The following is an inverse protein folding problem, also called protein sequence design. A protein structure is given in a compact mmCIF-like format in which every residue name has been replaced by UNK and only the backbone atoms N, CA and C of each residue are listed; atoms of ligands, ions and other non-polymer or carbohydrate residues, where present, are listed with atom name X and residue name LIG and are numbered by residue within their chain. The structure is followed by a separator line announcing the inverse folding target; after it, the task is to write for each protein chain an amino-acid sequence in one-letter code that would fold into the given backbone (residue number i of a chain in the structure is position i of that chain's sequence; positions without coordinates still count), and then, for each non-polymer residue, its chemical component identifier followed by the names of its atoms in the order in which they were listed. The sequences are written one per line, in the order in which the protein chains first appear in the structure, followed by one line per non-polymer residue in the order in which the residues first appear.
data_IF_966530341874
#
_entry.id   IF_966530341874
#
_cell.length_a   1.000
_cell.length_b   1.000
_cell.length_c   1.000
_cell.angle_alpha   90.00
_cell.angle_beta   90.00
_cell.angle_gamma   90.00
#
_symmetry.space_group_name_H-M   'P 1'
#
loop_
_entity.id
_entity.type
_entity.pdbx_description
1 polymer ?
#
# COMPACT_ATOMS: atom_id res chain seq x y z
N UNK A 1 6.83 -32.99 -9.78
CA UNK A 1 6.51 -31.66 -10.60
C UNK A 1 5.26 -30.92 -9.82
N UNK A 2 4.58 -31.21 -9.03
CA UNK A 2 3.39 -30.84 -8.17
C UNK A 2 3.86 -30.19 -6.87
N UNK A 3 4.59 -30.26 -6.31
CA UNK A 3 5.33 -29.35 -5.82
C UNK A 3 6.10 -27.77 -5.80
N UNK A 4 6.61 -27.80 -6.63
CA UNK A 4 7.09 -26.22 -7.33
C UNK A 4 6.36 -25.28 -7.81
N UNK A 5 4.53 -26.21 -8.30
CA UNK A 5 3.54 -25.67 -8.61
C UNK A 5 2.64 -25.21 -7.64
N UNK A 6 2.23 -26.18 -6.38
CA UNK A 6 1.89 -26.10 -5.05
C UNK A 6 2.57 -24.51 -4.12
N UNK A 7 3.74 -24.27 -4.20
CA UNK A 7 4.72 -23.15 -3.94
C UNK A 7 4.94 -22.17 -4.67
N UNK A 8 4.49 -22.07 -5.83
CA UNK A 8 4.65 -21.10 -6.82
C UNK A 8 3.03 -20.50 -6.38
N UNK A 9 2.30 -21.15 -6.64
CA UNK A 9 0.34 -21.34 -6.53
C UNK A 9 -0.07 -20.15 -5.21
N UNK A 10 0.90 -20.88 -3.96
CA UNK A 10 0.64 -19.94 -2.67
C UNK A 10 1.59 -18.47 -2.46
N UNK A 11 2.50 -18.93 -3.21
CA UNK A 11 3.45 -17.23 -3.41
C UNK A 11 2.60 -16.32 -4.08
N UNK A 12 2.08 -16.79 -5.64
CA UNK A 12 1.52 -15.99 -6.20
C UNK A 12 0.13 -14.98 -5.44
N UNK A 13 -0.04 -16.11 -4.83
CA UNK A 13 -1.59 -15.50 -4.04
C UNK A 13 -1.79 -14.40 -2.94
N UNK A 14 -0.13 -15.01 -2.35
CA UNK A 14 -0.06 -14.13 -1.15
C UNK A 14 0.51 -13.13 -1.56
N UNK A 15 1.16 -13.15 -2.37
CA UNK A 15 2.07 -11.68 -3.19
C UNK A 15 0.82 -10.79 -3.95
N UNK A 16 -0.14 -11.07 -4.59
CA UNK A 16 -1.06 -10.68 -4.85
C UNK A 16 -1.79 -9.74 -3.98
N UNK A 17 -2.31 -11.08 -2.58
CA UNK A 17 -3.02 -10.07 -1.82
C UNK A 17 -2.17 -9.09 -1.01
N UNK A 18 -1.07 -9.25 -0.79
CA UNK A 18 0.04 -8.54 0.31
C UNK A 18 0.04 -7.37 -0.94
N UNK A 19 0.15 -7.42 -2.42
CA UNK A 19 -0.01 -5.93 -3.25
C UNK A 19 -1.06 -5.11 -2.76
N UNK A 20 -2.22 -6.16 -3.01
CA UNK A 20 -3.30 -5.46 -3.31
C UNK A 20 -3.77 -4.94 -1.75
N UNK A 21 -2.93 -5.21 -0.57
CA UNK A 21 -3.41 -4.78 0.76
C UNK A 21 -2.18 -3.58 1.11
N UNK A 22 -1.33 -3.88 0.49
CA UNK A 22 -0.31 -2.49 0.50
C UNK A 22 -1.35 -0.84 -0.26
N UNK A 23 -1.56 -1.31 -1.75
CA UNK A 23 -2.52 -0.32 -1.91
C UNK A 23 -4.09 0.07 -1.61
N UNK A 24 -4.15 -0.79 -0.61
CA UNK A 24 -5.98 -0.49 -0.32
C UNK A 24 -5.19 -0.03 1.10
N UNK A 25 -3.89 -0.32 2.01
CA UNK A 25 -3.61 0.72 3.13
C UNK A 25 -3.11 2.03 2.77
N UNK A 26 -2.22 2.96 1.27
CA UNK A 26 -2.01 3.88 1.02
C UNK A 26 -3.83 4.80 0.96
N UNK A 27 -4.86 4.25 -0.10
CA UNK A 27 -5.67 4.69 0.05
C UNK A 27 -6.48 5.28 1.09
N UNK A 28 -6.83 4.04 2.37
CA UNK A 28 -7.15 4.52 3.73
C UNK A 28 -6.17 5.22 4.24
N UNK A 29 -4.79 5.34 4.27
CA UNK A 29 -3.91 6.24 4.62
C UNK A 29 -4.51 8.04 4.00
N UNK A 30 -4.51 8.03 2.88
CA UNK A 30 -5.07 9.41 1.97
C UNK A 30 -6.18 9.89 2.57
N UNK A 31 -7.44 8.64 2.48
CA UNK A 31 -8.88 9.48 3.69
C UNK A 31 -8.69 9.32 4.95
N UNK A 32 -7.45 8.90 5.66
CA UNK A 32 -7.26 9.36 6.80
C UNK A 32 -6.62 10.44 7.03
N UNK A 33 -6.28 11.29 6.02
CA UNK A 33 -5.10 12.22 5.90
C UNK A 33 -6.01 13.90 5.01
N UNK A 34 -7.03 13.74 4.99
CA UNK A 34 -7.95 14.33 4.20
C UNK A 34 -7.67 14.92 2.85
N UNK A 35 -6.84 14.05 1.64
CA UNK A 35 -6.45 14.41 0.81
C UNK A 35 -7.62 14.05 -0.12
N UNK A 36 -8.35 14.87 -1.09
CA UNK A 36 -9.81 14.56 -1.83
C UNK A 36 -9.38 14.95 -3.14
N UNK A 37 -8.46 15.72 -3.19
CA UNK A 37 -8.04 16.00 -4.29
C UNK A 37 -6.50 15.10 -5.11
N UNK A 38 -7.02 14.37 -5.91
CA UNK A 38 -5.39 13.39 -6.45
C UNK A 38 -4.75 14.42 -7.66
N UNK A 39 -3.73 14.81 -7.59
CA UNK A 39 -3.08 14.93 -8.81
C UNK A 39 -1.82 14.09 -8.60
N UNK A 40 -1.81 13.21 -9.86
CA UNK A 40 -1.06 11.58 -9.93
C UNK A 40 0.28 11.59 -9.96
N UNK A 41 0.91 13.39 -10.06
CA UNK A 41 2.44 13.01 -9.86
C UNK A 41 3.20 13.18 -8.31
N UNK A 42 2.37 13.96 -7.64
CA UNK A 42 3.17 14.36 -6.49
C UNK A 42 3.00 13.37 -4.94
N UNK A 43 2.15 12.24 -5.24
CA UNK A 43 0.92 11.94 -4.45
C UNK A 43 1.50 10.83 -3.80
N UNK A 44 2.68 10.28 -3.88
CA UNK A 44 3.18 9.12 -2.58
C UNK A 44 4.15 10.16 -1.52
N UNK A 45 4.97 11.27 -2.36
CA UNK A 45 5.78 12.01 -1.44
C UNK A 45 4.69 12.97 -0.36
N UNK A 46 3.58 12.78 -1.15
CA UNK A 46 2.63 14.02 -0.36
C UNK A 46 2.17 12.75 1.31
N UNK A 47 1.99 11.59 0.89
CA UNK A 47 1.43 10.56 1.70
C UNK A 47 2.60 10.09 2.60
N UNK A 48 3.72 10.04 2.25
CA UNK A 48 5.35 9.55 3.01
C UNK A 48 5.44 10.31 3.84
N UNK A 49 5.24 11.86 3.10
CA UNK A 49 5.60 13.43 4.20
C UNK A 49 4.23 13.79 5.40
N UNK A 50 3.50 13.37 4.95
CA UNK A 50 2.00 13.49 6.31
C UNK A 50 2.19 12.13 6.76
N UNK A 51 2.56 11.06 6.50
CA UNK A 51 3.20 9.96 7.71
C UNK A 51 3.85 10.22 8.59
N UNK A 52 5.06 10.90 7.98
CA UNK A 52 5.81 11.11 8.76
C UNK A 52 6.39 12.49 9.93
N UNK A 53 5.20 13.36 9.34
CA UNK A 53 4.94 14.37 10.30
C UNK A 53 3.72 14.25 11.30
N UNK A 54 2.89 13.24 11.09
CA UNK A 54 2.30 12.95 12.14
C UNK A 54 3.34 11.91 12.94
N UNK A 55 3.81 10.89 12.65
CA UNK A 55 4.46 10.16 13.64
C UNK A 55 5.50 10.58 14.28
N UNK A 56 6.05 11.87 14.27
CA UNK A 56 6.37 13.04 15.07
C UNK A 56 5.73 13.90 16.35
N UNK A 57 4.70 13.74 15.91
CA UNK A 57 3.82 14.40 16.80
C UNK A 57 2.80 14.19 17.20
N UNK A 58 3.17 12.49 17.89
CA UNK A 58 2.55 11.91 18.55
C UNK A 58 3.40 10.99 20.17
#
# INVERSE_FOLDING_TARGET
LGFLVDFLSHAAIVGFMAGAAVTIALQQLRGLLGIEDFTRETDIVSVMKSASGSAHHG
#
